data_IF_458920202794
#
_entry.id   IF_458920202794
#
_cell.length_a   1.000
_cell.length_b   1.000
_cell.length_c   1.000
_cell.angle_alpha   90.00
_cell.angle_beta   90.00
_cell.angle_gamma   90.00
#
_symmetry.space_group_name_H-M   'P 1'
#
loop_
_entity.id
_entity.type
_entity.pdbx_description
1 polymer ?
#
# COMPACT_ATOMS: atom_id res chain seq x y z
N UNK A 1 -2.32 4.20 -16.22
CA UNK A 1 -2.16 4.75 -15.06
C UNK A 1 -3.06 3.54 -14.08
N UNK A 2 -2.06 3.16 -12.68
CA UNK A 2 -2.39 1.94 -12.20
C UNK A 2 -3.74 1.94 -11.15
N UNK A 3 -3.61 3.37 -10.83
CA UNK A 3 -4.14 3.48 -9.43
C UNK A 3 -5.81 4.19 -10.11
N UNK A 4 -6.22 4.55 -11.27
CA UNK A 4 -7.28 4.43 -11.64
C UNK A 4 -7.57 3.78 -12.76
N UNK A 5 -6.95 2.90 -12.88
CA UNK A 5 -7.12 1.75 -14.47
C UNK A 5 -8.59 1.08 -13.68
N UNK A 6 -9.38 0.65 -14.53
CA UNK A 6 -10.70 -0.17 -14.72
C UNK A 6 -10.44 -1.49 -14.73
N UNK A 7 -10.76 -2.34 -14.42
CA UNK A 7 -11.00 -3.72 -15.15
C UNK A 7 -10.77 -4.10 -16.65
N UNK A 8 -11.56 -3.65 -17.33
CA UNK A 8 -11.70 -3.44 -18.98
C UNK A 8 -9.92 -3.11 -19.41
N UNK A 9 -9.83 -1.64 -18.91
CA UNK A 9 -7.62 -1.29 -19.26
C UNK A 9 -7.31 -2.55 -19.29
N UNK A 10 -7.15 -2.84 -17.62
CA UNK A 10 -6.35 -3.83 -16.77
C UNK A 10 -6.06 -4.86 -18.24
N UNK A 11 -7.01 -5.82 -18.72
CA UNK A 11 -7.38 -7.00 -19.42
C UNK A 11 -6.51 -7.15 -20.62
N UNK A 12 -6.27 -5.29 -21.52
CA UNK A 12 -5.90 -5.09 -22.38
C UNK A 12 -4.34 -5.81 -22.36
N UNK A 13 -3.69 -5.52 -21.28
CA UNK A 13 -2.27 -5.69 -20.89
C UNK A 13 -1.86 -7.18 -21.15
N UNK A 14 -1.02 -7.57 -21.91
CA UNK A 14 -0.93 -9.20 -22.30
C UNK A 14 -0.26 -9.67 -20.97
N UNK A 15 -0.96 -10.92 -20.70
CA UNK A 15 -0.70 -11.70 -19.30
C UNK A 15 -1.62 -11.29 -18.66
N UNK A 16 -2.21 -9.94 -18.37
CA UNK A 16 -2.96 -9.66 -17.20
C UNK A 16 -4.84 -10.13 -17.81
N UNK A 17 -5.45 -11.29 -17.41
CA UNK A 17 -6.57 -12.24 -17.31
C UNK A 17 -7.92 -11.45 -16.39
N UNK A 18 -8.93 -11.60 -16.04
CA UNK A 18 -9.88 -11.00 -15.46
C UNK A 18 -9.34 -11.59 -13.57
N UNK A 19 -8.85 -12.52 -13.65
CA UNK A 19 -8.12 -12.75 -12.41
C UNK A 19 -7.30 -11.56 -11.75
N UNK A 20 -6.21 -11.39 -12.48
CA UNK A 20 -4.96 -11.11 -12.20
C UNK A 20 -5.90 -9.47 -12.33
N UNK A 21 -6.48 -8.78 -13.16
CA UNK A 21 -6.88 -7.74 -13.04
C UNK A 21 -7.83 -7.29 -12.14
N UNK A 22 -8.52 -8.28 -11.55
CA UNK A 22 -9.58 -8.05 -10.15
C UNK A 22 -8.38 -8.06 -8.66
N UNK A 23 -7.68 -8.88 -8.98
CA UNK A 23 -6.43 -8.63 -7.51
C UNK A 23 -5.76 -7.72 -7.87
N UNK A 24 -5.11 -7.12 -8.54
CA UNK A 24 -4.68 -5.93 -8.68
C UNK A 24 -5.30 -4.46 -8.22
N UNK A 25 -6.70 -4.81 -8.72
CA UNK A 25 -7.85 -3.77 -8.21
C UNK A 25 -7.87 -4.08 -6.86
N UNK A 26 -7.85 -5.12 -6.13
CA UNK A 26 -8.37 -5.45 -4.53
C UNK A 26 -7.19 -4.96 -3.95
N UNK A 27 -6.17 -5.19 -4.63
CA UNK A 27 -4.60 -5.25 -4.00
C UNK A 27 -4.88 -3.72 -3.79
N UNK A 28 -3.93 -2.63 -4.96
CA UNK A 28 -4.92 -1.30 -5.14
C UNK A 28 -5.05 -1.01 -4.02
N UNK A 29 -7.19 -1.15 -3.37
CA UNK A 29 -7.66 -0.41 -2.59
C UNK A 29 -7.10 -1.23 -1.53
N UNK A 30 -6.46 -1.86 -0.67
CA UNK A 30 -6.02 -1.79 0.30
C UNK A 30 -4.95 -1.58 0.58
N UNK A 31 -3.98 -0.95 -0.40
CA UNK A 31 -3.27 -0.27 -0.13
C UNK A 31 -3.21 1.56 -0.19
N UNK A 32 -4.37 1.99 -0.77
CA UNK A 32 -4.90 3.25 -0.65
C UNK A 32 -3.99 3.69 -2.49
N UNK A 33 -3.86 2.96 -3.06
CA UNK A 33 -3.14 3.39 -4.23
C UNK A 33 -1.71 2.40 -4.04
N UNK A 34 -0.83 2.14 -5.37
CA UNK A 34 0.37 2.16 -6.09
C UNK A 34 1.02 3.54 -5.66
N UNK A 35 2.25 3.14 -4.97
CA UNK A 35 2.86 3.98 -5.08
C UNK A 35 4.44 3.96 -6.28
N UNK A 36 4.67 2.68 -6.47
CA UNK A 36 5.22 1.98 -7.58
C UNK A 36 4.63 1.15 -8.04
N UNK A 37 5.23 0.76 -9.68
CA UNK A 37 4.93 -0.53 -9.82
C UNK A 37 5.50 -1.77 -9.87
N UNK A 38 6.51 -1.64 -9.03
CA UNK A 38 7.23 -2.94 -8.92
C UNK A 38 5.85 -3.65 -7.43
N UNK A 39 5.02 -2.80 -7.09
CA UNK A 39 4.43 -3.40 -5.87
C UNK A 39 3.06 -4.35 -6.67
N UNK A 40 3.29 -4.13 -7.64
CA UNK A 40 2.65 -5.64 -8.75
C UNK A 40 3.01 -6.84 -8.59
N UNK A 41 4.42 -7.00 -8.32
CA UNK A 41 4.95 -8.06 -7.73
C UNK A 41 4.34 -8.73 -6.10
N UNK A 42 4.03 -8.10 -5.18
CA UNK A 42 3.64 -8.17 -4.45
C UNK A 42 1.89 -8.97 -4.34
N UNK A 43 1.79 -8.98 -5.19
CA UNK A 43 0.64 -9.59 -5.40
C UNK A 43 0.69 -11.16 -5.39
N UNK A 44 -0.22 -11.58 -5.08
CA UNK A 44 -0.25 -13.30 -5.12
C UNK A 44 0.29 -13.78 -6.53
N UNK A 45 0.91 -14.66 -6.68
CA UNK A 45 1.45 -15.74 -7.58
C UNK A 45 1.30 -14.60 -9.20
N UNK A 46 1.71 -13.37 -8.74
CA UNK A 46 2.23 -12.00 -10.12
C UNK A 46 3.18 -12.56 -10.60
N UNK A 47 3.00 -13.26 -11.82
CA UNK A 47 4.52 -13.59 -12.69
C UNK A 47 5.32 -12.21 -13.18
N UNK A 48 6.61 -12.32 -12.78
CA UNK A 48 7.36 -11.68 -12.97
C UNK A 48 8.22 -11.27 -14.78
N UNK A 49 7.54 -12.17 -15.63
CA UNK A 49 7.74 -11.95 -16.38
C UNK A 49 6.92 -11.11 -17.22
N UNK A 50 5.25 -11.49 -16.64
CA UNK A 50 4.67 -10.71 -17.15
C UNK A 50 4.18 -9.08 -16.65
N UNK A 51 5.07 -8.93 -15.35
CA UNK A 51 5.64 -7.86 -14.93
C UNK A 51 6.76 -7.36 -15.81
N UNK A 52 7.56 -7.70 -16.54
CA UNK A 52 8.46 -7.22 -17.60
C UNK A 52 8.00 -6.71 -18.41
N UNK A 53 6.79 -7.57 -19.22
CA UNK A 53 6.24 -7.52 -20.63
C UNK A 53 5.36 -6.17 -20.30
N UNK A 54 4.64 -5.77 -19.10
CA UNK A 54 3.76 -4.73 -19.31
C UNK A 54 4.51 -3.55 -18.81
N UNK A 55 5.57 -3.92 -17.95
CA UNK A 55 5.86 -2.48 -17.21
C UNK A 55 6.09 -0.84 -18.18
N UNK A 56 6.21 -1.31 -19.53
CA UNK A 56 6.71 0.11 -19.90
C UNK A 56 5.35 0.51 -20.57
N UNK A 57 4.19 -0.01 -20.22
CA UNK A 57 3.10 0.21 -20.49
C UNK A 57 1.66 0.57 -19.45
N UNK A 58 2.57 0.81 -18.34
CA UNK A 58 1.68 1.43 -17.16
C UNK A 58 2.67 2.51 -16.61
N UNK A 59 2.19 3.23 -15.30
CA UNK A 59 2.60 4.08 -14.78
C UNK A 59 1.77 4.26 -13.67
N UNK A 60 2.35 5.39 -12.48
CA UNK A 60 1.97 5.58 -11.23
C UNK A 60 1.89 6.85 -11.20
N UNK A 61 0.57 7.03 -10.76
CA UNK A 61 0.13 8.54 -10.51
C UNK A 61 0.23 8.35 -8.74
N UNK A 62 0.94 8.97 -7.96
CA UNK A 62 1.24 8.96 -6.63
C UNK A 62 0.93 10.17 -5.56
N UNK A 63 0.11 10.92 -6.52
CA UNK A 63 -0.90 11.94 -5.79
C UNK A 63 -2.21 12.10 -5.75
N UNK A 64 -2.75 10.38 -6.09
CA UNK A 64 -4.11 9.82 -6.12
C UNK A 64 -3.74 8.99 -5.12
N UNK A 65 -2.83 8.64 -4.49
CA UNK A 65 -2.83 7.51 -3.04
C UNK A 65 -3.51 8.19 -2.16
N UNK A 66 -4.52 7.39 -1.07
CA UNK A 66 -5.19 8.16 -0.24
C UNK A 66 -4.17 7.66 1.10
N UNK A 67 -3.94 8.35 1.91
CA UNK A 67 -3.31 8.49 3.28
C UNK A 67 -4.02 7.98 3.97
N UNK A 68 -3.16 7.02 5.21
CA UNK A 68 -3.99 7.01 6.41
C UNK A 68 -3.91 8.13 7.18
N UNK A 69 -4.88 9.01 7.81
CA UNK A 69 -4.62 9.66 8.75
C UNK A 69 -4.46 8.86 10.37
N UNK A 70 -3.10 9.00 10.47
CA UNK A 70 -2.36 7.68 11.53
C UNK A 70 -3.19 8.05 13.14
N UNK A 71 -3.40 9.28 12.98
CA UNK A 71 -3.87 10.11 14.15
C UNK A 71 -5.44 9.23 14.60
N UNK A 72 -5.74 9.27 13.47
CA UNK A 72 -7.89 9.23 13.75
C UNK A 72 -8.17 7.79 13.56
N UNK A 73 -7.47 7.12 12.32
CA UNK A 73 -8.03 5.83 11.81
C UNK A 73 -8.09 5.01 13.05
N UNK A 74 -9.06 3.95 12.73
CA UNK A 74 -9.36 2.88 13.82
C UNK A 74 -8.11 1.70 13.78
N UNK A 75 -8.51 1.27 14.36
CA UNK A 75 -7.64 -0.40 14.10
C UNK A 75 -7.71 -1.22 13.07
N UNK A 76 -8.66 -1.32 12.93
CA UNK A 76 -9.34 -2.02 11.63
C UNK A 76 -8.82 -1.35 10.37
N UNK A 77 -8.55 0.01 9.98
CA UNK A 77 -8.08 0.78 9.04
C UNK A 77 -6.92 0.56 8.51
N UNK A 78 -6.47 0.39 9.97
CA UNK A 78 -5.00 0.25 10.09
C UNK A 78 -4.15 -1.03 9.52
N UNK A 79 -5.39 -1.92 9.93
CA UNK A 79 -4.83 -3.38 10.35
C UNK A 79 -5.38 -4.29 8.47
N UNK A 80 -6.40 -3.18 7.82
CA UNK A 80 -6.63 -3.74 6.74
C UNK A 80 -5.01 -3.28 5.56
N UNK A 81 -4.26 -2.44 6.03
CA UNK A 81 -3.06 -2.41 4.85
C UNK A 81 -2.12 -3.42 5.13
N UNK A 82 -1.64 -3.89 3.85
CA UNK A 82 -0.87 -5.29 3.86
C UNK A 82 0.17 -4.51 4.31
N UNK A 83 1.28 -3.98 4.66
CA UNK A 83 1.96 -3.35 5.55
C UNK A 83 2.11 -4.19 7.02
N UNK A 84 0.94 -3.17 7.68
CA UNK A 84 0.71 -3.60 8.95
C UNK A 84 -0.18 -5.11 9.25
N UNK A 85 0.49 -5.52 10.42
CA UNK A 85 0.20 -6.74 11.09
C UNK A 85 -0.60 -6.27 12.13
N UNK A 86 -1.33 -7.37 13.22
CA UNK A 86 -1.87 -6.83 14.25
C UNK A 86 -0.98 -6.49 15.02
N UNK A 87 0.21 -6.93 15.28
CA UNK A 87 1.20 -6.56 16.32
C UNK A 87 1.69 -5.22 16.32
N UNK A 88 1.69 -4.82 14.79
CA UNK A 88 2.28 -3.25 15.02
C UNK A 88 1.06 -2.52 14.84
N UNK A 89 -0.13 -2.41 14.70
CA UNK A 89 -1.50 -1.50 14.70
C UNK A 89 -1.45 -1.36 16.67
N UNK A 90 -1.20 -2.88 17.28
CA UNK A 90 -1.27 -2.67 18.57
C UNK A 90 -0.36 -1.41 19.32
N UNK A 91 1.35 -1.72 18.92
CA UNK A 91 2.32 -1.27 18.96
C UNK A 91 1.64 0.17 18.97
N UNK A 92 1.16 0.90 17.76
CA UNK A 92 1.02 2.17 17.45
C UNK A 92 -0.38 2.49 18.53
N UNK A 93 -1.11 1.49 18.46
CA UNK A 93 -2.22 2.29 19.53
C UNK A 93 -1.21 2.20 21.16
N UNK A 94 -0.94 1.37 21.32
CA UNK A 94 0.17 1.88 22.95
C UNK A 94 0.71 2.71 22.88
N UNK A 95 1.30 3.23 21.81
CA UNK A 95 1.86 4.31 22.08
C UNK A 95 1.31 5.43 21.93
N UNK A 96 0.26 5.76 21.18
CA UNK A 96 -0.88 6.59 21.25
C UNK A 96 -1.52 6.73 22.47
N UNK A 97 -1.70 6.10 23.16
CA UNK A 97 -2.14 6.08 24.65
C UNK A 97 -1.13 6.20 25.67
N UNK A 98 0.25 6.13 25.42
CA UNK A 98 1.36 6.52 26.04
C UNK A 98 1.82 8.09 26.18
N UNK A 99 2.25 7.75 24.90
CA UNK A 99 2.62 9.60 24.66
C UNK A 99 1.62 10.27 23.71
N UNK A 100 0.50 10.07 23.48
CA UNK A 100 -0.17 11.11 22.89
C UNK A 100 -0.31 10.59 21.11
N UNK A 101 -0.37 11.81 20.53
CA UNK A 101 -0.49 11.66 18.49
C UNK A 101 0.66 11.66 18.06
N UNK A 102 1.00 11.10 17.14
CA UNK A 102 2.19 11.25 16.56
C UNK A 102 2.61 12.48 15.45
N UNK A 103 3.66 13.28 15.46
CA UNK A 103 4.00 14.66 15.54
C UNK A 103 4.65 14.31 13.82
N UNK A 104 4.81 13.42 13.36
CA UNK A 104 4.99 12.90 12.05
C UNK A 104 4.94 11.56 11.56
N UNK A 105 5.32 11.44 10.74
CA UNK A 105 5.19 9.74 9.56
C UNK A 105 6.90 9.36 10.44
N UNK A 106 7.67 10.24 10.22
CA UNK A 106 9.08 9.77 10.58
C UNK A 106 9.07 9.17 12.15
N UNK A 107 8.29 9.81 13.08
CA UNK A 107 8.04 9.51 14.21
C UNK A 107 7.47 7.67 14.45
N UNK A 108 6.56 7.61 13.54
CA UNK A 108 5.85 6.23 13.17
C UNK A 108 7.14 5.22 12.49
N UNK A 109 7.67 5.50 12.09
CA UNK A 109 8.87 4.59 11.08
C UNK A 109 10.07 4.41 12.57
N UNK A 110 10.09 5.46 13.03
CA UNK A 110 11.22 5.02 13.89
C UNK A 110 10.90 4.09 14.95
N UNK A 111 9.40 4.68 16.05
CA UNK A 111 9.05 3.78 16.61
C UNK A 111 8.64 2.05 16.03
N UNK A 112 8.01 1.55 15.01
CA UNK A 112 7.67 0.64 14.64
C UNK A 112 9.01 0.22 14.04
N UNK A 113 9.22 -1.43 14.75
CA UNK A 113 9.95 -2.44 14.70
C UNK A 113 10.29 -3.03 13.43
N UNK A 114 9.90 -2.81 12.30
CA UNK A 114 9.66 -3.51 10.90
C UNK A 114 11.25 -3.33 10.13
N UNK A 115 11.13 -4.65 9.09
CA UNK A 115 12.57 -3.88 8.31
C UNK A 115 12.23 -2.59 7.35
N UNK A 116 13.39 -2.95 6.66
CA UNK A 116 13.63 -1.15 6.21
C UNK A 116 12.88 -1.70 4.90
N UNK A 117 12.49 -2.41 4.18
CA UNK A 117 11.54 -2.22 3.04
C UNK A 117 10.02 -1.95 3.52
N UNK A 118 9.60 -2.72 4.74
CA UNK A 118 8.31 -2.41 5.13
C UNK A 118 7.80 -1.26 5.65
N UNK A 119 8.81 -0.30 6.05
CA UNK A 119 8.82 1.11 6.24
C UNK A 119 8.98 1.65 5.66
N UNK A 120 10.36 2.11 4.17
CA UNK A 120 10.03 1.88 3.00
C UNK A 120 8.72 2.55 1.80
N UNK A 121 8.06 1.43 2.21
CA UNK A 121 7.03 0.99 1.55
C UNK A 121 5.68 2.20 2.23
N UNK A 122 5.28 1.37 4.12
CA UNK A 122 4.21 2.17 4.40
C UNK A 122 4.31 3.61 4.31
N UNK A 123 5.69 4.39 4.32
CA UNK A 123 5.88 6.06 4.63
C UNK A 123 5.08 6.40 3.55
N UNK A 124 4.38 6.23 2.27
CA UNK A 124 3.82 6.35 1.12
C UNK A 124 2.29 6.80 1.34
N UNK A 125 2.09 5.68 2.84
CA UNK A 125 0.64 5.55 3.33
C UNK A 125 0.16 6.49 4.08
N UNK A 126 0.82 7.22 5.03
CA UNK A 126 0.67 7.54 6.20
C UNK A 126 0.50 8.88 6.33
N UNK A 127 -0.24 9.69 7.25
CA UNK A 127 0.09 11.34 7.13
C UNK A 127 -0.78 11.46 9.13
N UNK A 128 -0.24 12.32 9.63
CA UNK A 128 -0.51 13.11 10.74
C UNK A 128 -1.57 13.94 10.76
N UNK A 129 -1.59 14.93 9.21
CA UNK A 129 -2.47 15.69 8.93
C UNK A 129 -4.18 14.88 8.66
#
# INVERSE_FOLDING_TARGET
ELNSADSAQLVRLKGIGPVFASRIIKYRNLLGGFYSDYQLLEIYNFPEETFIEIRRYINVDTTVIKKIRINYADFSDLLRHPYLEKADVEKIGRHKEKFGPFNSVAQVLVMWPADSVKKNGLRHYLTCR
#
